data_IF_762790225915
#
_entry.id   IF_762790225915
#
_cell.length_a   1.000
_cell.length_b   1.000
_cell.length_c   1.000
_cell.angle_alpha   90.00
_cell.angle_beta   90.00
_cell.angle_gamma   90.00
#
_symmetry.space_group_name_H-M   'P 1'
#
loop_
_entity.id
_entity.type
_entity.pdbx_description
1 polymer ?
#
# COMPACT_ATOMS: atom_id res chain seq x y z
N UNK A 1 11.03 -7.92 11.15
CA UNK A 1 9.94 -7.31 10.36
C UNK A 1 9.15 -5.81 10.98
N UNK A 2 8.99 -5.69 12.18
CA UNK A 2 8.01 -4.67 12.31
C UNK A 2 9.08 -2.68 11.66
N UNK A 3 10.49 -3.10 12.78
CA UNK A 3 11.20 -1.87 12.21
C UNK A 3 11.87 -1.54 10.45
N UNK A 4 11.70 -3.22 9.56
CA UNK A 4 11.70 -3.22 7.99
C UNK A 4 10.38 -2.44 7.45
N UNK A 5 9.31 -2.77 8.37
CA UNK A 5 7.35 -2.36 7.88
C UNK A 5 7.54 -0.72 7.86
N UNK A 6 8.09 -0.35 8.93
CA UNK A 6 8.63 0.80 9.35
C UNK A 6 9.51 1.77 8.47
N UNK A 7 10.72 1.31 8.26
CA UNK A 7 11.48 2.11 7.83
C UNK A 7 11.99 2.00 6.07
N UNK A 8 11.67 0.82 5.64
CA UNK A 8 11.54 -0.38 4.47
C UNK A 8 10.13 0.36 3.32
N UNK A 9 9.55 0.59 3.84
CA UNK A 9 7.75 0.68 3.35
C UNK A 9 8.08 2.23 2.92
N UNK A 10 8.25 2.63 1.46
CA UNK A 10 8.09 3.91 1.31
C UNK A 10 7.15 4.15 0.07
N UNK A 11 6.10 4.68 -0.05
CA UNK A 11 5.20 5.45 -1.18
C UNK A 11 5.72 6.89 -1.31
N UNK A 12 5.95 7.33 -2.38
CA UNK A 12 6.09 8.90 -2.28
C UNK A 12 4.28 9.14 -2.56
N UNK A 13 4.50 10.92 -2.01
CA UNK A 13 3.56 11.55 -2.35
C UNK A 13 3.50 12.71 -3.25
N UNK A 14 2.73 12.26 -4.13
CA UNK A 14 3.39 13.18 -5.51
C UNK A 14 2.31 14.20 -5.89
N UNK A 15 1.86 14.96 -5.86
CA UNK A 15 1.28 16.37 -6.16
C UNK A 15 0.15 15.88 -7.44
N UNK A 16 -1.54 16.10 -7.51
CA UNK A 16 -2.67 15.18 -8.00
C UNK A 16 -2.00 15.55 -9.99
N UNK A 17 -1.42 16.50 -9.95
CA UNK A 17 -1.25 16.72 -11.41
C UNK A 17 0.25 15.83 -12.09
N UNK A 18 0.81 15.64 -11.09
CA UNK A 18 2.02 14.47 -11.41
C UNK A 18 1.30 12.96 -11.70
N UNK A 19 0.44 13.12 -10.98
CA UNK A 19 0.03 11.54 -10.67
C UNK A 19 -1.58 10.96 -12.28
N UNK A 20 -1.88 12.59 -12.30
CA UNK A 20 -2.99 12.56 -13.28
C UNK A 20 -2.21 11.94 -14.74
N UNK A 21 -1.22 12.02 -14.72
CA UNK A 21 -0.69 11.57 -16.26
C UNK A 21 0.10 9.96 -15.93
N UNK A 22 -0.72 9.16 -16.12
CA UNK A 22 0.06 7.21 -16.00
C UNK A 22 1.14 7.19 -16.54
N UNK A 23 1.36 7.63 -17.28
CA UNK A 23 2.37 7.22 -18.70
C UNK A 23 3.95 7.78 -17.76
N UNK A 24 3.57 8.96 -16.77
CA UNK A 24 4.79 9.37 -16.70
C UNK A 24 5.73 8.52 -15.32
N UNK A 25 6.41 8.56 -15.17
CA UNK A 25 7.71 7.90 -14.63
C UNK A 25 7.36 8.08 -12.78
N UNK A 26 6.82 8.95 -12.68
CA UNK A 26 6.58 9.39 -10.90
C UNK A 26 5.27 8.55 -10.62
N UNK A 27 4.16 8.90 -11.44
CA UNK A 27 2.93 7.90 -11.11
C UNK A 27 3.23 6.29 -11.45
N UNK A 28 3.90 5.74 -11.97
CA UNK A 28 4.27 4.26 -11.98
C UNK A 28 5.04 4.02 -10.91
N UNK A 29 6.24 4.90 -10.94
CA UNK A 29 6.96 3.97 -9.55
C UNK A 29 5.95 4.48 -8.15
N UNK A 30 5.46 5.11 -7.90
CA UNK A 30 4.22 5.43 -6.84
C UNK A 30 3.89 4.37 -7.15
N UNK A 31 2.84 4.10 -8.26
CA UNK A 31 1.59 2.39 -8.46
C UNK A 31 2.84 1.31 -8.04
N UNK A 32 3.79 1.18 -8.10
CA UNK A 32 4.36 0.10 -8.51
C UNK A 32 4.64 0.22 -6.72
N UNK A 33 4.58 1.16 -6.03
CA UNK A 33 5.05 0.98 -4.44
C UNK A 33 4.20 0.91 -3.64
N UNK A 34 3.03 1.23 -3.88
CA UNK A 34 1.62 1.13 -3.86
C UNK A 34 1.59 -0.23 -3.56
N UNK A 35 1.00 -0.83 -4.95
CA UNK A 35 1.01 -2.58 -4.88
C UNK A 35 2.03 -3.57 -4.63
N UNK A 36 3.11 -2.82 -4.33
CA UNK A 36 3.74 -3.73 -3.09
C UNK A 36 3.74 -4.02 -2.26
N UNK A 37 3.16 -2.49 -1.34
CA UNK A 37 2.96 -2.68 -0.31
C UNK A 37 1.64 -3.09 0.41
N UNK A 38 0.44 -3.15 -0.62
CA UNK A 38 -1.02 -4.12 -0.39
C UNK A 38 -0.91 -5.39 -0.46
N UNK A 39 0.34 -5.99 -1.64
CA UNK A 39 0.75 -7.60 -1.49
C UNK A 39 1.49 -7.62 0.09
N UNK A 40 2.43 -7.00 0.80
CA UNK A 40 3.15 -7.13 1.89
C UNK A 40 1.94 -6.62 2.70
N UNK A 41 0.80 -6.54 2.69
CA UNK A 41 -0.81 -5.85 3.88
C UNK A 41 -1.33 -7.54 3.53
N UNK A 42 -1.42 -8.32 2.17
CA UNK A 42 -2.18 -8.96 2.28
C UNK A 42 -1.43 -10.54 2.78
N UNK A 43 -0.09 -10.48 2.27
CA UNK A 43 1.01 -11.62 3.44
C UNK A 43 0.79 -11.37 4.65
N UNK A 44 0.76 -10.37 5.67
CA UNK A 44 1.02 -10.02 6.90
C UNK A 44 -0.42 -10.42 7.72
N UNK A 45 -2.25 -10.30 6.24
CA UNK A 45 -3.00 -10.71 7.60
C UNK A 45 -3.12 -12.25 7.41
N UNK A 46 -2.54 -13.57 6.51
CA UNK A 46 -2.16 -14.39 6.05
C UNK A 46 -1.28 -15.16 7.62
N UNK A 47 -0.79 -14.39 8.51
CA UNK A 47 -0.83 -14.48 9.76
C UNK A 47 -1.34 -14.27 10.85
N UNK A 48 -2.85 -14.39 10.78
CA UNK A 48 -3.80 -14.58 11.64
C UNK A 48 -3.86 -15.90 12.08
N UNK A 49 -4.33 -16.32 13.15
CA UNK A 49 -3.90 -17.38 14.21
C UNK A 49 -2.44 -18.11 13.95
N UNK A 50 -1.81 -17.66 13.44
CA UNK A 50 -0.22 -18.34 13.40
C UNK A 50 0.55 -17.50 14.92
N UNK A 51 0.24 -15.54 14.81
CA UNK A 51 0.83 -15.38 15.90
C UNK A 51 -0.02 -14.47 16.58
N UNK A 52 0.56 -13.84 17.74
CA UNK A 52 -0.52 -12.81 18.36
C UNK A 52 -1.74 -11.81 17.93
N UNK A 53 -2.43 -12.25 17.61
CA UNK A 53 -3.47 -11.50 16.91
C UNK A 53 -3.01 -9.74 17.10
N UNK A 54 -2.89 -8.81 17.94
CA UNK A 54 -2.55 -7.73 18.22
C UNK A 54 -1.26 -7.54 17.65
N UNK A 55 -0.77 -8.10 17.14
CA UNK A 55 1.31 -8.20 16.31
C UNK A 55 0.28 -8.22 14.84
N UNK A 56 -0.20 -9.29 14.62
CA UNK A 56 -0.98 -8.58 13.01
C UNK A 56 -1.76 -7.35 13.20
N UNK A 57 -2.38 -7.10 13.90
CA UNK A 57 -3.27 -6.14 13.68
C UNK A 57 -2.35 -4.51 13.60
N UNK A 58 -1.48 -4.82 14.61
CA UNK A 58 -0.67 -3.43 14.67
C UNK A 58 0.23 -2.94 13.39
N UNK A 59 0.74 -4.53 13.11
CA UNK A 59 1.28 -4.36 11.60
C UNK A 59 0.55 -4.32 10.67
N UNK A 60 -0.47 -4.90 10.43
CA UNK A 60 -1.00 -4.82 9.21
C UNK A 60 -2.23 -3.34 9.09
N UNK A 61 -2.36 -3.18 10.33
CA UNK A 61 -3.79 -2.32 9.81
C UNK A 61 -2.89 -0.63 10.24
N UNK A 62 -2.39 -0.61 11.89
CA UNK A 62 -1.26 0.49 12.49
C UNK A 62 -0.54 0.54 11.30
N UNK A 63 0.30 -0.14 10.95
CA UNK A 63 1.94 0.40 10.23
C UNK A 63 1.33 0.30 8.98
N UNK A 64 1.07 -0.87 7.83
CA UNK A 64 0.65 -0.70 6.96
C UNK A 64 -0.27 0.24 6.13
N UNK A 65 -1.72 -0.24 6.47
CA UNK A 65 -3.15 0.28 5.88
C UNK A 65 -3.12 1.99 6.45
N UNK A 66 -2.87 2.08 7.80
CA UNK A 66 -3.12 3.41 7.78
C UNK A 66 -2.32 4.43 7.56
N UNK A 67 -0.85 4.25 7.90
CA UNK A 67 0.15 4.79 7.46
C UNK A 67 0.81 5.20 6.06
N UNK A 68 0.40 4.39 5.54
CA UNK A 68 0.80 4.21 3.88
C UNK A 68 -0.25 4.38 2.99
N UNK A 69 -1.16 3.17 3.13
CA UNK A 69 -2.13 2.63 1.79
C UNK A 69 -3.24 3.63 2.15
N UNK A 70 -3.90 4.06 3.25
CA UNK A 70 -5.61 4.99 3.11
C UNK A 70 -4.71 6.20 2.57
N UNK A 71 -3.62 6.97 3.26
CA UNK A 71 -2.73 7.91 2.60
C UNK A 71 -2.82 8.12 1.22
N UNK A 72 -2.14 7.31 0.56
CA UNK A 72 -2.40 6.67 -0.71
C UNK A 72 -3.63 6.76 -1.47
N UNK A 73 -4.74 6.42 -1.39
CA UNK A 73 -5.98 5.77 -2.00
C UNK A 73 -6.18 7.46 -1.58
N UNK A 74 -6.61 8.11 -0.48
CA UNK A 74 -7.33 9.69 -0.52
C UNK A 74 -6.63 10.82 -1.65
N UNK A 75 -4.90 10.38 -1.89
CA UNK A 75 -4.32 11.39 -2.43
C UNK A 75 -4.36 11.16 -4.55
N UNK A 76 -4.48 9.63 -4.53
CA UNK A 76 -4.30 9.07 -5.83
C UNK A 76 -5.54 8.90 -6.55
N UNK A 77 -6.12 9.79 -7.64
CA UNK A 77 -7.28 9.36 -8.53
C UNK A 77 -7.26 7.60 -8.36
N UNK A 78 -8.71 7.04 -8.42
CA UNK A 78 -9.01 5.92 -8.39
C UNK A 78 -9.35 5.71 -9.92
N UNK A 79 -8.70 5.40 -10.41
CA UNK A 79 -8.93 4.48 -11.58
C UNK A 79 -9.91 3.18 -12.39
N UNK A 80 -10.26 2.70 -13.01
CA UNK A 80 -10.93 1.39 -13.29
C UNK A 80 -10.06 0.42 -13.29
N UNK A 81 -8.82 0.56 -13.87
CA UNK A 81 -7.81 -0.19 -13.84
C UNK A 81 -7.52 -0.99 -12.45
N UNK A 82 -7.59 -0.05 -10.89
CA UNK A 82 -7.52 -0.32 -9.94
C UNK A 82 -8.63 -1.50 -9.12
N UNK A 83 -9.23 -1.37 -9.79
CA UNK A 83 -10.24 -2.15 -9.48
C UNK A 83 -10.26 -3.57 -9.93
N UNK A 84 -9.87 -3.93 -11.18
CA UNK A 84 -9.58 -5.17 -11.90
C UNK A 84 -8.04 -6.10 -11.42
N UNK A 85 -7.24 -4.95 -10.43
CA UNK A 85 -6.02 -4.86 -10.09
C UNK A 85 -6.85 -5.92 -8.68
N UNK A 86 -7.13 -4.95 -8.01
CA UNK A 86 -7.80 -5.66 -6.34
C UNK A 86 -8.58 -6.88 -6.41
N UNK A 87 -9.11 -7.58 -7.50
CA UNK A 87 -9.60 -8.89 -7.84
C UNK A 87 -8.71 -10.10 -7.89
N UNK A 88 -7.53 -9.94 -8.38
CA UNK A 88 -6.25 -10.40 -8.52
C UNK A 88 -5.18 -10.55 -7.47
N UNK A 89 -5.50 -9.54 -6.29
CA UNK A 89 -4.66 -9.35 -5.12
C UNK A 89 -4.84 -10.92 -4.63
#
# INVERSE_FOLDING_TARGET
>A
IKKSVEEDVFIPLYPKSTVEDKSSLRSKFQERRFWSAVKLLSNVVLWDGIIQEDKVRDLGLSKLLNRYLLLNILNTPLGLDNIEKCTKV
#
